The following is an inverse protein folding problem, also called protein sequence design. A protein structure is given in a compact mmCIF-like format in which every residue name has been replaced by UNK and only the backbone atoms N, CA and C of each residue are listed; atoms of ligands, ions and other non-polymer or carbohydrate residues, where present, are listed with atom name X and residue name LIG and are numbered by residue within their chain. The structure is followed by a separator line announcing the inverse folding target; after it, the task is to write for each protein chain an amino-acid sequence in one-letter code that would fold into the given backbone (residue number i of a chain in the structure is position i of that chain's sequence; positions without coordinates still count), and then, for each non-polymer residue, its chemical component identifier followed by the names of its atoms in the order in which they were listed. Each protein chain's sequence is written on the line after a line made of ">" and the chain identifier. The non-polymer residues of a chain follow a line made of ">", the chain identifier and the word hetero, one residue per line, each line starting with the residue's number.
data_IF_141387784900
#
_entry.id   IF_141387784900
#
_cell.length_a   1.000
_cell.length_b   1.000
_cell.length_c   1.000
_cell.angle_alpha   90.00
_cell.angle_beta   90.00
_cell.angle_gamma   90.00
#
_symmetry.space_group_name_H-M   'P 1'
#
loop_
_entity.id
_entity.type
_entity.pdbx_description
1 polymer ?
#
# COMPACT_ATOMS: atom_id res chain seq x y z
N UNK A 1 -9.27 -1.56 12.86
CA UNK A 1 -9.24 0.05 12.77
C UNK A 1 -8.70 0.10 11.34
N UNK A 2 -9.45 0.48 10.67
CA UNK A 2 -9.18 0.95 9.35
C UNK A 2 -8.57 2.24 9.16
N UNK A 3 -7.50 2.53 9.07
CA UNK A 3 -6.42 3.91 9.49
C UNK A 3 -6.59 4.04 7.38
N UNK A 4 -7.66 4.62 6.97
CA UNK A 4 -8.24 5.75 5.96
C UNK A 4 -7.86 7.32 6.58
N UNK A 5 -7.22 7.82 5.80
CA UNK A 5 -6.85 8.89 5.69
C UNK A 5 -6.09 9.81 6.92
N UNK A 6 -5.14 9.76 5.90
CA UNK A 6 -4.22 10.87 6.34
C UNK A 6 -2.85 11.01 5.72
N UNK A 7 -1.74 10.48 4.33
CA UNK A 7 -1.07 10.34 4.13
C UNK A 7 -0.70 10.58 2.85
N UNK A 8 -0.30 12.01 2.38
CA UNK A 8 0.03 12.39 0.93
C UNK A 8 0.89 11.14 0.14
N UNK A 9 1.55 10.71 1.36
CA UNK A 9 2.96 9.93 1.44
C UNK A 9 2.43 8.02 1.91
N UNK A 10 2.86 7.38 1.34
CA UNK A 10 2.68 5.64 2.18
C UNK A 10 4.24 5.17 2.12
N UNK A 11 4.69 4.94 3.55
CA UNK A 11 6.14 4.51 3.58
C UNK A 11 5.88 2.92 4.29
N UNK A 12 6.60 1.55 3.51
CA UNK A 12 6.20 0.35 3.45
C UNK A 12 7.72 0.11 3.72
N UNK A 13 7.78 -0.92 5.37
CA UNK A 13 8.80 -1.76 5.73
C UNK A 13 8.97 -3.18 6.00
N UNK A 14 9.98 -3.73 5.64
CA UNK A 14 10.11 -5.09 5.59
C UNK A 14 11.28 -5.17 6.19
N UNK A 15 11.26 -6.33 7.49
CA UNK A 15 12.16 -6.78 8.33
C UNK A 15 13.11 -5.46 8.96
N UNK A 16 12.22 -4.37 9.74
CA UNK A 16 13.06 -3.10 10.29
C UNK A 16 13.52 -2.17 8.82
N UNK A 17 13.76 -2.43 7.73
CA UNK A 17 13.85 -1.63 6.59
C UNK A 17 12.78 -1.00 5.86
N UNK A 18 13.16 0.06 5.07
CA UNK A 18 12.37 1.08 4.36
C UNK A 18 12.27 0.30 3.01
N UNK A 19 11.18 -0.05 2.38
CA UNK A 19 11.17 -0.63 1.30
C UNK A 19 11.10 0.20 0.02
N UNK A 20 9.98 1.17 0.66
CA UNK A 20 9.01 1.80 -0.53
C UNK A 20 8.76 3.10 0.25
N UNK A 21 8.78 4.35 -0.45
CA UNK A 21 8.25 5.62 -0.24
C UNK A 21 7.92 6.39 -1.29
N UNK A 22 6.84 6.42 -1.30
CA UNK A 22 6.08 7.07 -2.49
C UNK A 22 4.55 7.70 -1.97
N UNK A 23 3.88 8.15 -2.95
CA UNK A 23 2.62 8.57 -2.82
C UNK A 23 1.80 7.62 -2.55
N UNK A 24 0.39 7.80 -2.02
CA UNK A 24 -0.28 6.19 -1.98
C UNK A 24 -0.91 6.01 -2.89
N UNK A 25 -1.03 6.75 -4.13
CA UNK A 25 -1.96 6.99 -5.37
C UNK A 25 -0.82 5.67 -6.27
N UNK A 26 0.38 6.46 -6.41
CA UNK A 26 1.40 5.13 -6.47
C UNK A 26 2.15 3.63 -6.00
N UNK A 27 1.83 3.93 -4.77
CA UNK A 27 1.85 2.51 -3.99
C UNK A 27 0.87 1.97 -4.33
N UNK A 28 -0.34 2.11 -4.65
CA UNK A 28 -1.97 1.40 -4.78
C UNK A 28 -2.04 0.89 -6.35
N UNK A 29 -1.53 1.54 -7.53
CA UNK A 29 -1.77 1.58 -8.61
C UNK A 29 -0.16 1.19 -9.29
N UNK A 30 0.85 1.35 -9.00
CA UNK A 30 1.77 0.98 -9.52
C UNK A 30 3.74 1.26 -8.32
N UNK A 31 3.22 -0.06 -7.57
CA UNK A 31 4.32 -0.66 -6.49
C UNK A 31 4.97 -1.16 -7.33
N UNK A 32 6.52 -0.14 -7.03
CA UNK A 32 7.72 -0.76 -7.37
C UNK A 32 8.35 -2.65 -6.96
N UNK A 33 8.35 -2.05 -5.70
CA UNK A 33 9.10 -3.17 -5.14
C UNK A 33 7.58 -4.84 -4.65
N UNK A 34 8.23 -5.87 -5.05
CA UNK A 34 7.62 -7.00 -5.09
C UNK A 34 7.14 -7.44 -3.83
N UNK A 35 7.26 -7.00 -2.45
CA UNK A 35 7.20 -7.06 -1.52
C UNK A 35 5.81 -6.11 -1.27
N UNK A 36 5.67 -5.09 -2.21
CA UNK A 36 4.53 -4.15 -2.06
C UNK A 36 3.28 -4.30 -2.67
N UNK A 37 4.00 -5.05 -3.50
CA UNK A 37 2.84 -5.92 -4.55
C UNK A 37 2.67 -7.04 -4.13
N UNK A 38 2.78 -7.29 -3.27
CA UNK A 38 2.25 -8.51 -2.09
C UNK A 38 1.28 -8.46 -1.49
N UNK A 39 1.96 -7.07 -0.58
CA UNK A 39 1.07 -6.44 -0.02
C UNK A 39 -0.14 -5.99 -0.41
N UNK A 40 -0.40 -5.17 -1.29
CA UNK A 40 -1.32 -4.70 -2.20
C UNK A 40 -2.41 -5.36 -2.26
N UNK A 41 -2.15 -7.04 -3.02
CA UNK A 41 -2.70 -7.60 -3.49
C UNK A 41 -3.16 -8.85 -2.43
N UNK A 42 -2.89 -8.45 -1.12
CA UNK A 42 -3.51 -8.87 -0.15
C UNK A 42 -4.48 -8.57 0.58
N UNK A 43 -4.87 -7.02 0.03
CA UNK A 43 -5.88 -6.15 0.53
C UNK A 43 -6.76 -6.26 -0.15
N UNK A 44 -8.20 -6.85 0.96
CA UNK A 44 -9.58 -7.29 0.20
C UNK A 44 -9.81 -5.74 -0.30
N UNK A 45 -10.71 -5.85 -1.03
CA UNK A 45 -10.97 -4.84 -2.27
C UNK A 45 -11.79 -5.00 -1.41
N UNK A 46 -12.58 -3.87 -0.72
CA UNK A 46 -14.18 -3.33 -1.13
C UNK A 46 -15.39 -4.85 -1.51
N UNK A 47 -16.52 -5.15 -1.07
CA UNK A 47 -17.28 -5.91 -2.05
C UNK A 47 -17.94 -4.35 -2.19
N UNK A 48 -17.57 -3.54 -3.32
CA UNK A 48 -18.56 -3.34 -3.82
C UNK A 48 -19.62 -3.88 -4.50
N UNK A 49 -20.93 -4.08 -3.69
CA UNK A 49 -21.78 -4.83 -4.25
C UNK A 49 -22.43 -3.27 -5.50
N UNK A 50 -21.93 -4.22 -6.83
CA UNK A 50 -22.64 -3.75 -7.95
C UNK A 50 -23.83 -4.66 -8.42
#
# INVERSE_FOLDING_TARGET
>A
GVVKFMSDRIMVMNKGAIVELDTAESIYTNPQQEYTQKLISAIPKPLVFS
#
